data_IF_836380693181
#
_entry.id   IF_836380693181
#
_cell.length_a   1.000
_cell.length_b   1.000
_cell.length_c   1.000
_cell.angle_alpha   90.00
_cell.angle_beta   90.00
_cell.angle_gamma   90.00
#
_symmetry.space_group_name_H-M   'P 1'
#
loop_
_entity.id
_entity.type
_entity.pdbx_description
1 polymer ?
#
# COMPACT_ATOMS: atom_id res chain seq x y z
N UNK A 1 1.86 -31.39 -33.18
CA UNK A 1 0.32 -31.09 -32.42
C UNK A 1 0.89 -30.76 -31.42
N UNK A 2 0.49 -28.81 -31.01
CA UNK A 2 1.45 -28.24 -30.32
C UNK A 2 0.47 -28.41 -28.78
N UNK A 3 1.53 -28.71 -28.02
CA UNK A 3 1.31 -28.71 -26.46
C UNK A 3 0.73 -27.71 -25.75
N UNK A 4 -0.57 -28.05 -25.40
CA UNK A 4 -0.98 -26.62 -24.17
C UNK A 4 0.28 -26.75 -23.70
N UNK A 5 0.35 -24.95 -23.70
CA UNK A 5 1.41 -24.37 -22.27
C UNK A 5 0.72 -24.53 -21.16
N UNK A 6 1.14 -24.89 -19.94
CA UNK A 6 0.61 -25.24 -19.13
C UNK A 6 0.35 -24.07 -18.51
N UNK A 7 -0.91 -23.25 -18.08
CA UNK A 7 -1.27 -22.07 -18.05
C UNK A 7 -1.16 -22.25 -16.55
N UNK A 8 -0.41 -21.18 -15.86
CA UNK A 8 -0.08 -20.48 -14.56
C UNK A 8 -1.54 -20.33 -13.68
N UNK A 9 -1.43 -21.42 -12.49
CA UNK A 9 -2.74 -21.28 -11.87
C UNK A 9 -3.45 -19.60 -11.76
N UNK A 10 -4.74 -20.10 -11.83
CA UNK A 10 -5.10 -18.33 -12.13
C UNK A 10 -4.99 -17.58 -10.66
N UNK A 11 -4.89 -18.30 -9.48
CA UNK A 11 -4.64 -17.21 -8.74
C UNK A 11 -2.84 -16.96 -8.23
N UNK A 12 -2.20 -17.44 -8.81
CA UNK A 12 -1.20 -17.12 -9.01
C UNK A 12 -0.65 -16.02 -10.26
N UNK A 13 -1.22 -16.07 -11.29
CA UNK A 13 -2.01 -14.81 -12.14
C UNK A 13 -2.25 -13.39 -11.66
N UNK A 14 -3.18 -13.80 -10.63
CA UNK A 14 -3.81 -12.71 -10.03
C UNK A 14 -3.03 -11.88 -9.25
N UNK A 15 -2.23 -12.76 -7.88
CA UNK A 15 -1.11 -12.01 -7.43
C UNK A 15 -0.40 -11.53 -8.24
N UNK A 16 0.08 -12.01 -9.11
CA UNK A 16 0.98 -11.11 -9.97
C UNK A 16 0.85 -9.95 -10.91
N UNK A 17 -0.55 -9.49 -10.33
CA UNK A 17 -1.02 -7.79 -11.13
C UNK A 17 -0.88 -7.12 -9.90
N UNK A 18 -0.58 -6.04 -10.57
CA UNK A 18 -0.33 -4.86 -9.72
C UNK A 18 -1.18 -4.52 -8.63
N UNK A 19 -2.77 -4.93 -8.95
CA UNK A 19 -3.67 -4.63 -7.57
C UNK A 19 -3.45 -5.80 -6.74
N UNK A 20 -2.49 -6.45 -6.76
CA UNK A 20 -1.80 -7.33 -5.31
C UNK A 20 -1.14 -6.96 -4.57
N UNK A 21 -0.11 -5.96 -5.31
CA UNK A 21 1.15 -5.73 -4.90
C UNK A 21 1.61 -5.06 -3.65
N UNK A 22 2.40 -5.16 -2.95
CA UNK A 22 2.69 -4.81 -1.81
C UNK A 22 2.74 -3.23 -1.02
N UNK A 23 2.00 -2.88 -0.26
CA UNK A 23 1.84 -1.68 0.05
C UNK A 23 2.53 -1.64 1.17
N UNK A 24 3.21 -0.26 1.19
CA UNK A 24 4.11 0.04 2.74
C UNK A 24 3.24 1.67 2.88
N UNK A 25 3.08 1.12 4.38
CA UNK A 25 2.37 2.91 4.82
C UNK A 25 3.47 3.67 4.86
N UNK A 26 3.05 5.45 5.03
CA UNK A 26 4.09 6.47 5.42
C UNK A 26 4.15 6.34 6.63
N UNK A 27 5.31 5.78 7.52
CA UNK A 27 5.43 6.37 8.67
C UNK A 27 5.29 7.38 9.50
N UNK A 28 4.68 7.85 10.78
CA UNK A 28 3.89 8.70 10.99
C UNK A 28 5.04 9.39 11.65
N UNK A 29 6.38 9.01 12.19
CA UNK A 29 7.39 9.26 13.00
C UNK A 29 9.00 8.24 12.19
N UNK A 30 9.77 9.10 12.38
CA UNK A 30 11.24 8.48 12.17
C UNK A 30 11.59 8.75 10.63
N UNK A 31 12.63 7.60 9.79
CA UNK A 31 12.46 7.57 8.39
C UNK A 31 11.48 7.87 7.27
N UNK A 32 11.49 8.89 6.90
CA UNK A 32 10.59 9.09 5.74
C UNK A 32 9.57 9.87 5.91
N UNK A 33 9.07 10.04 7.52
CA UNK A 33 7.85 11.00 8.19
C UNK A 33 8.01 11.73 8.04
N UNK A 34 9.24 13.10 7.35
CA UNK A 34 9.31 14.32 7.24
C UNK A 34 8.14 15.16 6.06
N UNK A 35 6.83 16.24 5.60
CA UNK A 35 6.51 16.61 5.37
C UNK A 35 6.85 17.84 5.26
N UNK A 36 7.29 18.11 3.36
CA UNK A 36 7.42 19.36 2.90
C UNK A 36 6.12 20.72 3.80
N UNK A 37 4.73 20.36 3.45
CA UNK A 37 3.66 20.50 4.07
C UNK A 37 2.98 19.98 5.20
N UNK A 38 2.56 20.57 6.09
CA UNK A 38 1.56 19.51 6.67
C UNK A 38 0.12 19.84 6.13
N UNK A 39 -0.37 18.47 7.01
CA UNK A 39 -1.82 18.38 6.67
C UNK A 39 -2.70 19.81 7.34
N UNK A 40 -3.05 20.48 6.72
CA UNK A 40 -3.96 22.06 7.38
C UNK A 40 -5.30 21.10 7.77
N UNK A 41 -5.75 20.00 8.51
CA UNK A 41 -6.48 19.38 9.08
C UNK A 41 -6.73 19.57 10.67
N UNK A 42 -6.65 21.21 11.06
CA UNK A 42 -6.67 20.93 12.26
C UNK A 42 -7.89 19.83 13.27
N UNK A 43 -8.82 19.45 12.45
CA UNK A 43 -9.79 18.80 13.40
C UNK A 43 -9.20 17.27 13.64
N UNK A 44 -7.65 16.40 13.50
CA UNK A 44 -7.82 15.61 13.44
C UNK A 44 -7.29 15.49 14.68
N UNK A 45 -6.70 16.46 15.81
CA UNK A 45 -6.00 16.12 17.00
C UNK A 45 -6.62 15.90 17.82
N UNK A 46 -7.86 15.04 18.34
CA UNK A 46 -8.78 15.03 19.50
C UNK A 46 -8.06 14.09 20.63
N UNK A 47 -6.54 14.14 20.75
CA UNK A 47 -5.47 13.76 22.04
C UNK A 47 -5.16 14.86 22.83
N UNK A 48 -5.45 15.02 23.63
CA UNK A 48 -5.65 15.67 25.39
C UNK A 48 -6.64 16.81 25.21
N UNK A 49 -7.93 16.14 25.78
CA UNK A 49 -8.62 17.33 26.57
C UNK A 49 -9.36 16.21 27.83
N UNK A 50 -9.15 16.63 28.99
CA UNK A 50 -9.08 16.19 30.41
C UNK A 50 -7.87 14.90 30.63
#
# INVERSE_FOLDING_TARGET
MAKRSKRPNKAKSLIAQPLFRSRQEKPLKGKGSYRREASHNWEASSLLAA
#
